data_IF_553040248518
#
_entry.id   IF_553040248518
#
_cell.length_a   1.000
_cell.length_b   1.000
_cell.length_c   1.000
_cell.angle_alpha   90.00
_cell.angle_beta   90.00
_cell.angle_gamma   90.00
#
_symmetry.space_group_name_H-M   'P 1'
#
loop_
_entity.id
_entity.type
_entity.pdbx_description
1 polymer ?
#
# COMPACT_ATOMS: atom_id res chain seq x y z
N UNK A 1 47.56 44.69 43.22
CA UNK A 1 48.27 43.64 43.11
C UNK A 1 47.85 42.92 41.56
N UNK A 2 47.89 42.72 40.54
CA UNK A 2 49.08 43.45 39.52
C UNK A 2 48.59 42.40 38.27
N UNK A 3 47.72 43.06 37.26
CA UNK A 3 48.48 44.19 36.03
C UNK A 3 48.87 43.23 34.87
N UNK A 4 48.22 43.66 33.58
CA UNK A 4 48.05 43.33 32.22
C UNK A 4 49.74 43.33 31.72
N UNK A 5 50.07 42.05 31.03
CA UNK A 5 51.19 42.00 30.27
C UNK A 5 50.33 41.64 29.32
N UNK A 6 50.64 42.14 27.99
CA UNK A 6 50.43 42.25 26.85
C UNK A 6 51.76 40.87 25.77
N UNK A 7 51.49 41.15 24.99
CA UNK A 7 52.13 40.32 23.08
C UNK A 7 53.68 40.17 23.27
N UNK A 8 53.92 38.83 22.61
CA UNK A 8 54.82 39.44 21.79
C UNK A 8 55.09 38.44 20.48
N UNK A 9 55.08 39.18 19.22
CA UNK A 9 55.09 38.57 18.13
C UNK A 9 56.42 39.34 18.19
N UNK A 10 57.74 39.10 16.52
CA UNK A 10 57.53 37.91 15.69
C UNK A 10 59.03 37.06 15.46
N UNK A 11 58.95 36.62 14.20
CA UNK A 11 59.78 36.27 13.05
C UNK A 11 60.32 34.75 12.98
N UNK A 12 61.00 34.62 11.56
CA UNK A 12 61.75 33.85 11.26
C UNK A 12 61.54 32.91 10.46
N UNK A 13 61.24 33.45 8.90
CA UNK A 13 62.13 32.96 7.94
C UNK A 13 61.26 31.89 6.80
N UNK A 14 61.01 32.32 5.45
CA UNK A 14 60.46 32.11 4.86
C UNK A 14 61.95 30.90 3.94
N UNK A 15 61.62 30.03 3.66
CA UNK A 15 62.46 28.61 2.80
C UNK A 15 61.45 27.64 1.66
N UNK A 16 61.80 28.20 0.78
CA UNK A 16 61.31 27.80 -0.46
C UNK A 16 62.46 26.16 -0.75
N UNK A 17 61.86 25.56 -0.97
CA UNK A 17 61.73 24.01 -1.66
C UNK A 17 60.65 23.54 -2.83
N UNK A 18 60.90 22.53 -3.64
CA UNK A 18 60.44 22.56 -4.71
C UNK A 18 59.10 21.93 -5.47
N UNK A 19 58.60 22.51 -6.47
CA UNK A 19 57.46 21.52 -7.15
C UNK A 19 58.33 20.38 -7.69
N UNK A 20 57.85 18.88 -7.49
CA UNK A 20 57.81 18.15 -8.34
C UNK A 20 56.36 17.45 -8.89
N UNK A 21 56.75 17.26 -10.04
CA UNK A 21 55.37 16.99 -11.16
C UNK A 21 54.90 15.37 -10.96
N UNK A 22 54.04 15.32 -10.26
CA UNK A 22 53.09 14.17 -10.27
C UNK A 22 52.04 14.08 -11.51
N UNK A 23 51.95 13.92 -12.37
CA UNK A 23 51.11 13.62 -13.66
C UNK A 23 49.73 13.10 -12.99
N UNK A 24 49.08 14.16 -12.91
CA UNK A 24 47.52 13.66 -12.52
C UNK A 24 47.03 12.74 -13.75
N UNK A 25 46.48 11.72 -13.51
CA UNK A 25 45.70 11.47 -14.53
C UNK A 25 44.16 12.15 -14.77
N UNK A 26 43.94 13.15 -16.22
CA UNK A 26 43.39 13.66 -16.30
C UNK A 26 42.09 12.88 -16.24
N UNK A 27 40.99 13.41 -15.45
CA UNK A 27 39.36 12.32 -14.87
C UNK A 27 38.74 12.88 -16.33
N UNK A 28 39.07 11.78 -17.54
CA UNK A 28 37.90 11.84 -18.24
C UNK A 28 36.84 11.89 -18.50
N UNK A 29 35.76 12.84 -18.74
CA UNK A 29 34.26 12.39 -18.92
C UNK A 29 33.08 11.59 -18.07
N UNK A 30 32.27 12.34 -17.64
CA UNK A 30 31.13 11.91 -17.03
C UNK A 30 30.52 10.53 -17.82
N UNK A 31 30.15 9.42 -17.08
CA UNK A 31 29.68 8.63 -17.46
C UNK A 31 27.87 8.45 -17.18
N UNK A 32 27.71 8.09 -18.30
CA UNK A 32 26.00 8.40 -18.27
C UNK A 32 25.39 7.99 -16.73
N UNK A 33 24.25 8.69 -16.25
CA UNK A 33 23.60 8.51 -15.32
C UNK A 33 22.72 6.84 -15.49
N UNK A 34 23.14 6.30 -13.93
CA UNK A 34 22.85 4.98 -13.76
C UNK A 34 20.99 4.73 -14.20
N UNK A 35 20.59 4.26 -14.27
CA UNK A 35 19.12 3.92 -14.13
C UNK A 35 18.20 3.07 -15.36
N UNK A 36 18.52 3.29 -16.26
CA UNK A 36 17.60 2.74 -17.67
C UNK A 36 18.04 1.29 -18.10
N UNK A 37 17.66 0.44 -17.95
CA UNK A 37 18.29 -1.11 -18.56
C UNK A 37 18.01 -0.88 -20.17
N UNK A 38 18.83 -1.66 -20.89
CA UNK A 38 19.30 -1.94 -22.52
C UNK A 38 17.56 -2.40 -22.61
N UNK A 39 17.02 -2.15 -23.70
CA UNK A 39 15.91 -2.98 -24.54
C UNK A 39 15.35 -4.14 -24.22
N UNK A 40 16.56 -4.95 -24.89
CA UNK A 40 17.24 -6.42 -24.39
C UNK A 40 16.58 -6.76 -23.38
N UNK A 41 17.73 -6.13 -21.81
CA UNK A 41 17.59 -6.67 -20.73
C UNK A 41 16.32 -6.55 -20.12
N UNK A 42 15.43 -5.38 -20.56
CA UNK A 42 14.08 -4.97 -20.33
C UNK A 42 13.05 -6.11 -20.56
N UNK A 43 13.25 -6.62 -21.91
CA UNK A 43 12.96 -7.51 -22.42
C UNK A 43 12.77 -9.00 -21.83
N UNK A 44 14.25 -9.63 -21.84
CA UNK A 44 14.78 -10.89 -20.81
C UNK A 44 13.85 -10.89 -20.01
N UNK A 45 14.34 -9.33 -18.72
CA UNK A 45 13.25 -9.19 -17.87
C UNK A 45 12.09 -9.62 -17.25
N UNK A 46 11.45 -8.94 -18.59
CA UNK A 46 9.59 -9.02 -18.52
C UNK A 46 9.22 -10.71 -18.85
N UNK A 47 10.31 -11.31 -19.91
CA UNK A 47 9.96 -12.68 -20.19
C UNK A 47 10.09 -13.58 -19.09
N UNK A 48 11.25 -13.99 -18.39
CA UNK A 48 11.48 -14.08 -17.57
C UNK A 48 10.51 -14.48 -16.13
N UNK A 49 10.09 -13.12 -16.15
CA UNK A 49 9.12 -12.78 -14.81
C UNK A 49 7.64 -13.51 -15.40
N UNK A 50 7.12 -13.35 -16.74
CA UNK A 50 5.74 -13.74 -17.18
C UNK A 50 5.85 -15.05 -17.31
N UNK A 51 7.19 -15.45 -18.09
CA UNK A 51 7.39 -17.22 -18.06
C UNK A 51 7.37 -17.55 -16.70
N UNK A 52 7.84 -17.31 -15.97
CA UNK A 52 7.89 -18.05 -14.56
C UNK A 52 6.42 -17.89 -13.51
N UNK A 53 5.56 -16.47 -14.15
CA UNK A 53 4.33 -16.48 -13.60
C UNK A 53 3.25 -17.71 -14.19
N UNK A 54 3.36 -18.07 -15.57
CA UNK A 54 2.49 -19.40 -15.48
C UNK A 54 2.57 -20.33 -15.10
N UNK A 55 3.49 -20.54 -14.64
CA UNK A 55 4.05 -21.97 -13.79
C UNK A 55 3.50 -21.88 -12.22
N UNK A 56 3.92 -20.59 -11.70
CA UNK A 56 3.04 -20.47 -10.37
C UNK A 56 2.80 -19.39 -10.12
N UNK A 57 1.74 -19.03 -10.72
CA UNK A 57 0.47 -18.19 -10.51
C UNK A 57 -0.23 -19.24 -9.05
N UNK A 58 -0.96 -18.42 -8.18
CA UNK A 58 -1.26 -18.64 -7.09
C UNK A 58 -2.97 -18.43 -7.60
N UNK A 59 -3.68 -19.44 -7.55
CA UNK A 59 -4.73 -19.59 -7.81
C UNK A 59 -6.01 -18.82 -6.66
N UNK A 60 -6.30 -17.97 -7.46
CA UNK A 60 -7.02 -17.11 -6.23
C UNK A 60 -8.24 -16.40 -7.58
N UNK A 61 -9.61 -16.39 -6.59
CA UNK A 61 -10.81 -16.36 -7.46
C UNK A 61 -10.79 -15.18 -8.25
N UNK A 62 -10.47 -14.18 -7.59
CA UNK A 62 -10.14 -12.63 -8.53
C UNK A 62 -9.62 -12.55 -9.76
N UNK A 63 -8.63 -13.86 -9.78
CA UNK A 63 -7.80 -13.80 -10.88
C UNK A 63 -8.62 -14.93 -12.00
N UNK A 64 -9.47 -15.72 -11.38
CA UNK A 64 -9.89 -16.79 -12.32
C UNK A 64 -10.57 -15.63 -13.64
N UNK A 65 -10.81 -16.62 -15.21
CA UNK A 65 -11.02 -16.47 -16.31
C UNK A 65 -12.51 -15.81 -16.30
N UNK A 66 -13.71 -16.68 -15.33
CA UNK A 66 -14.39 -15.82 -15.07
C UNK A 66 -14.97 -15.14 -13.94
N UNK A 67 -14.11 -14.46 -13.56
CA UNK A 67 -13.86 -12.75 -12.58
C UNK A 67 -14.55 -12.05 -13.05
N UNK A 68 -15.11 -11.07 -12.15
CA UNK A 68 -15.85 -10.16 -12.29
C UNK A 68 -15.16 -8.56 -12.48
N UNK A 69 -15.06 -7.65 -12.92
CA UNK A 69 -14.50 -6.37 -12.77
C UNK A 69 -15.10 -6.13 -11.01
N UNK A 70 -16.09 -6.15 -10.77
CA UNK A 70 -16.79 -5.97 -9.49
C UNK A 70 -16.05 -6.53 -8.63
N UNK A 71 -15.93 -7.76 -8.79
CA UNK A 71 -14.99 -8.74 -8.05
C UNK A 71 -13.80 -8.74 -7.97
N UNK A 72 -13.28 -8.09 -8.74
CA UNK A 72 -11.63 -7.31 -9.01
C UNK A 72 -11.03 -6.38 -8.00
N UNK A 73 -12.56 -5.28 -8.15
CA UNK A 73 -12.11 -4.23 -7.42
C UNK A 73 -12.39 -4.55 -5.53
N UNK A 74 -13.15 -5.12 -5.45
CA UNK A 74 -13.02 -5.80 -3.96
C UNK A 74 -11.78 -6.20 -3.37
N UNK A 75 -11.61 -7.07 -4.42
CA UNK A 75 -10.45 -7.96 -4.25
C UNK A 75 -9.08 -7.14 -3.55
N UNK A 76 -9.01 -5.36 -4.68
CA UNK A 76 -8.40 -4.69 -4.56
C UNK A 76 -8.53 -3.88 -3.28
N UNK A 77 -9.34 -3.70 -3.02
CA UNK A 77 -9.32 -2.88 -1.64
C UNK A 77 -9.58 -3.10 -0.47
N UNK A 78 -9.63 -4.81 -0.74
CA UNK A 78 -9.94 -5.74 0.60
C UNK A 78 -7.91 -5.72 1.09
N UNK A 79 -7.36 -6.07 -0.53
CA UNK A 79 -5.61 -6.31 -0.31
C UNK A 79 -4.80 -5.15 -0.02
N UNK A 80 -5.52 -3.86 0.32
CA UNK A 80 -4.94 -2.74 0.85
C UNK A 80 -4.56 -3.62 2.23
N UNK A 81 -2.99 -3.44 2.52
CA UNK A 81 -2.25 -3.68 3.73
C UNK A 81 -2.97 -5.04 4.41
N UNK A 82 -3.70 -5.95 3.96
CA UNK A 82 -3.91 -7.08 4.25
C UNK A 82 -3.56 -8.31 3.34
N UNK A 83 -3.02 -9.22 4.24
CA UNK A 83 -2.67 -10.28 3.21
C UNK A 83 -3.28 -11.53 2.61
N UNK A 84 -3.19 -11.81 1.26
CA UNK A 84 -3.97 -12.94 1.05
C UNK A 84 -4.84 -13.99 1.74
N UNK A 85 -4.37 -14.22 3.01
CA UNK A 85 -4.78 -15.77 3.31
C UNK A 85 -5.94 -15.16 4.30
N UNK A 86 -6.12 -13.58 4.63
CA UNK A 86 -7.13 -13.22 5.25
C UNK A 86 -8.09 -12.62 4.49
N UNK A 87 -7.81 -11.88 3.43
CA UNK A 87 -8.77 -11.75 2.18
C UNK A 87 -9.76 -12.57 1.29
N UNK A 88 -9.07 -13.80 1.20
CA UNK A 88 -9.41 -15.29 0.15
C UNK A 88 -10.82 -15.28 1.18
N UNK A 89 -11.26 -16.02 2.54
CA UNK A 89 -12.14 -16.04 2.78
C UNK A 89 -13.52 -14.96 3.11
N UNK A 90 -12.77 -13.80 3.31
CA UNK A 90 -13.85 -13.30 3.60
C UNK A 90 -14.17 -12.38 2.27
N UNK A 91 -13.27 -12.17 0.91
CA UNK A 91 -13.87 -12.04 -0.19
C UNK A 91 -15.20 -12.95 -0.93
N UNK A 92 -15.19 -14.10 -0.62
CA UNK A 92 -15.79 -15.43 -1.33
C UNK A 92 -17.12 -15.10 -0.20
N UNK A 93 -17.23 -14.82 0.93
CA UNK A 93 -18.18 -14.48 1.66
C UNK A 93 -19.20 -13.49 1.14
N UNK A 94 -17.96 -12.15 1.19
CA UNK A 94 -18.56 -10.95 0.64
C UNK A 94 -19.00 -11.20 -0.93
N UNK A 95 -18.55 -11.52 -1.80
CA UNK A 95 -19.18 -11.51 -3.44
C UNK A 95 -20.69 -12.19 -3.36
N UNK A 96 -20.45 -13.87 -2.41
CA UNK A 96 -21.59 -14.22 -2.36
C UNK A 96 -23.00 -13.30 -2.06
N UNK A 97 -22.46 -12.56 -0.82
CA UNK A 97 -23.95 -11.90 -0.14
C UNK A 97 -23.59 -10.18 -1.02
N UNK A 98 -22.97 -9.87 -1.79
CA UNK A 98 -23.06 -8.90 -2.67
C UNK A 98 -22.29 -8.89 -3.91
N UNK A 99 -22.96 -9.56 -4.64
CA UNK A 99 -22.77 -10.04 -6.31
C UNK A 99 -22.50 -8.79 -7.02
N UNK A 100 -23.26 -8.23 -6.93
CA UNK A 100 -22.94 -6.65 -8.20
C UNK A 100 -23.04 -5.09 -6.60
N UNK A 101 -22.20 -4.47 -7.27
CA UNK A 101 -22.25 -3.61 -6.63
C UNK A 101 -23.64 -2.75 -6.08
N UNK A 102 -24.96 -3.11 -6.31
CA UNK A 102 -26.33 -2.49 -6.34
C UNK A 102 -26.54 -3.49 -4.83
N UNK A 103 -25.95 -4.64 -4.69
CA UNK A 103 -26.22 -5.26 -3.29
C UNK A 103 -25.80 -4.89 -2.59
N UNK A 104 -24.34 -3.90 -3.08
CA UNK A 104 -23.57 -3.52 -1.39
C UNK A 104 -23.89 -1.74 -1.28
N UNK A 105 -24.45 -1.30 -2.45
CA UNK A 105 -25.21 -0.11 -2.15
C UNK A 105 -26.37 -0.03 -1.54
N UNK A 106 -26.82 -1.01 -1.33
CA UNK A 106 -28.45 -1.06 -1.08
C UNK A 106 -28.12 -2.03 0.95
N UNK A 107 -27.24 -2.47 1.37
CA UNK A 107 -26.90 -2.86 2.38
C UNK A 107 -27.01 -1.83 3.37
N UNK A 108 -26.90 -2.24 5.03
CA UNK A 108 -26.65 -1.19 6.12
C UNK A 108 -25.06 -0.97 6.70
N UNK A 109 -24.99 0.52 6.45
CA UNK A 109 -23.14 0.32 7.13
C UNK A 109 -22.85 -0.58 7.98
N UNK A 110 -23.76 -0.74 9.33
CA UNK A 110 -23.80 -1.94 10.10
C UNK A 110 -23.22 -3.49 9.78
N UNK A 111 -24.10 -3.78 8.31
CA UNK A 111 -23.92 -5.31 7.74
C UNK A 111 -22.72 -5.16 7.17
N UNK A 112 -22.11 -4.11 6.41
CA UNK A 112 -20.75 -4.06 5.95
C UNK A 112 -19.76 -3.93 6.72
N UNK A 113 -19.91 -3.07 7.85
CA UNK A 113 -18.44 -3.31 8.59
C UNK A 113 -18.49 -4.65 9.48
N UNK A 114 -19.67 -5.17 10.17
CA UNK A 114 -19.95 -6.67 10.14
C UNK A 114 -18.71 -7.82 9.77
N UNK A 115 -19.25 -7.53 8.14
CA UNK A 115 -18.89 -8.46 6.95
C UNK A 115 -17.36 -8.64 6.95
N UNK A 116 -17.06 -7.01 7.12
CA UNK A 116 -15.68 -6.61 6.99
C UNK A 116 -14.88 -7.09 8.23
N UNK A 117 -15.51 -7.28 9.53
CA UNK A 117 -14.56 -7.73 10.58
C UNK A 117 -13.42 -7.68 10.76
N UNK A 118 -12.60 -8.51 11.19
CA UNK A 118 -11.03 -7.88 11.56
C UNK A 118 -10.54 -8.18 10.07
N UNK A 119 -10.59 -7.54 9.04
CA UNK A 119 -9.86 -7.06 7.61
C UNK A 119 -9.04 -5.47 8.04
N UNK A 120 -9.29 -4.93 8.82
CA UNK A 120 -8.42 -3.57 9.58
C UNK A 120 -8.95 -2.85 8.49
N UNK A 121 -8.64 -1.12 9.30
CA UNK A 121 -9.00 0.43 8.56
C UNK A 121 -10.43 -0.05 8.18
N UNK A 122 -11.73 -0.20 8.43
CA UNK A 122 -13.07 -0.35 8.45
C UNK A 122 -13.45 0.75 7.67
N UNK A 123 -13.05 1.98 7.78
CA UNK A 123 -13.34 2.64 6.84
C UNK A 123 -13.42 2.35 4.96
N UNK A 124 -12.31 1.92 5.25
CA UNK A 124 -12.30 1.10 3.50
C UNK A 124 -13.75 0.75 3.61
N UNK A 125 -14.45 -0.23 4.16
CA UNK A 125 -15.88 -0.74 3.64
C UNK A 125 -16.78 0.04 3.36
N UNK A 126 -16.75 1.29 4.60
CA UNK A 126 -17.68 2.45 3.82
C UNK A 126 -17.72 2.84 2.84
N UNK A 127 -16.12 3.38 2.78
CA UNK A 127 -15.84 4.00 1.07
C UNK A 127 -16.12 2.99 0.19
N UNK A 128 -15.93 1.95 0.02
CA UNK A 128 -16.17 0.24 -1.26
C UNK A 128 -17.85 0.39 -1.09
N UNK A 129 -18.29 0.87 -0.01
CA UNK A 129 -19.96 0.49 -0.30
C UNK A 129 -20.39 2.15 -0.92
N UNK A 130 -19.95 3.54 -0.67
CA UNK A 130 -19.98 4.49 -1.47
C UNK A 130 -19.62 4.73 -2.85
N UNK A 131 -18.80 3.51 -2.87
CA UNK A 131 -17.88 3.59 -4.27
C UNK A 131 -18.81 2.85 -5.24
N UNK A 132 -19.98 1.96 -4.55
CA UNK A 132 -21.11 0.65 -4.75
C UNK A 132 -21.98 1.35 -5.49
N UNK A 133 -22.54 2.65 -4.63
CA UNK A 133 -23.67 3.88 -4.38
C UNK A 133 -23.02 4.45 -6.09
N UNK A 134 -21.70 4.93 -6.07
CA UNK A 134 -21.90 5.59 -7.16
C UNK A 134 -21.56 5.05 -8.57
N UNK A 135 -21.12 3.64 -8.66
CA UNK A 135 -21.17 2.74 -9.56
C UNK A 135 -22.48 2.44 -9.90
N UNK A 136 -23.39 2.32 -9.05
CA UNK A 136 -24.93 2.34 -9.38
C UNK A 136 -25.60 3.25 -9.68
N UNK A 137 -25.56 4.32 -9.23
CA UNK A 137 -26.31 5.83 -9.40
C UNK A 137 -25.91 6.51 -10.62
N UNK A 138 -24.59 6.09 -11.24
CA UNK A 138 -23.25 7.32 -12.46
C UNK A 138 -22.94 6.40 -13.36
N UNK A 139 -23.21 5.01 -13.01
CA UNK A 139 -22.72 4.06 -14.35
C UNK A 139 -23.27 2.64 -14.38
N UNK A 140 -24.54 2.97 -14.16
CA UNK A 140 -25.86 1.88 -14.58
C UNK A 140 -25.13 0.66 -14.01
N UNK A 141 -24.38 0.32 -12.68
CA UNK A 141 -24.01 -0.76 -11.91
C UNK A 141 -23.13 -1.66 -12.71
N UNK A 142 -22.27 -0.62 -13.41
CA UNK A 142 -21.24 -1.28 -14.46
C UNK A 142 -19.79 -0.60 -14.15
N UNK A 143 -18.90 -1.49 -13.28
CA UNK A 143 -17.43 -0.49 -12.92
C UNK A 143 -16.68 -0.12 -14.04
N UNK A 144 -16.75 0.61 -14.33
CA UNK A 144 -15.61 1.45 -15.38
C UNK A 144 -14.38 0.68 -15.92
N UNK A 145 -13.99 0.72 -16.94
CA UNK A 145 -12.90 0.25 -17.68
C UNK A 145 -11.82 1.20 -18.07
N UNK A 146 -11.59 2.64 -17.48
CA UNK A 146 -10.69 3.47 -17.90
C UNK A 146 -10.53 3.83 -16.79
N UNK A 147 -8.93 4.29 -16.48
CA UNK A 147 -8.56 5.29 -15.02
C UNK A 147 -9.12 6.38 -14.27
N UNK A 148 -9.60 7.31 -15.59
CA UNK A 148 -10.19 8.37 -15.30
C UNK A 148 -11.47 8.38 -13.99
N UNK A 149 -12.51 7.48 -15.18
CA UNK A 149 -13.56 7.67 -14.51
C UNK A 149 -13.79 6.19 -13.42
N UNK A 150 -12.73 5.25 -13.43
CA UNK A 150 -11.84 4.30 -11.77
C UNK A 150 -11.49 5.64 -10.93
N UNK A 151 -10.64 6.57 -10.88
CA UNK A 151 -10.34 7.54 -9.86
C UNK A 151 -11.47 8.38 -9.60
N UNK A 152 -12.16 8.54 -10.53
CA UNK A 152 -13.49 9.61 -9.74
C UNK A 152 -14.78 9.03 -9.10
N UNK A 153 -14.17 7.90 -8.04
CA UNK A 153 -15.13 6.73 -7.77
C UNK A 153 -14.35 7.24 -6.30
N UNK A 154 -15.36 7.02 -4.74
CA UNK A 154 -15.03 7.31 -3.57
C UNK A 154 -14.31 5.79 -3.33
N UNK A 155 -13.01 6.16 -3.02
CA UNK A 155 -11.66 5.68 -1.93
C UNK A 155 -11.08 4.92 -3.21
N UNK A 156 -11.20 4.99 -4.54
CA UNK A 156 -10.46 4.44 -5.50
C UNK A 156 -9.42 5.48 -5.99
N UNK A 157 -7.58 5.11 -5.36
CA UNK A 157 -6.74 6.18 -5.62
C UNK A 157 -6.24 5.32 -7.21
N UNK A 158 -4.87 5.84 -7.48
CA UNK A 158 -4.12 5.43 -8.63
C UNK A 158 -3.66 4.20 -9.29
N UNK A 159 -3.32 4.05 -7.87
CA UNK A 159 -2.76 2.11 -7.78
C UNK A 159 -4.27 1.94 -7.71
N UNK A 160 -5.58 1.79 -7.13
CA UNK A 160 -6.32 0.40 -7.25
C UNK A 160 -7.30 0.70 -8.79
N UNK A 161 -7.21 2.13 -9.29
CA UNK A 161 -7.54 2.47 -10.48
C UNK A 161 -6.90 1.67 -11.44
N UNK A 162 -5.35 1.91 -11.46
CA UNK A 162 -4.47 0.76 -12.62
C UNK A 162 -5.11 -0.49 -12.30
N UNK A 163 -4.80 -0.79 -11.00
CA UNK A 163 -4.89 -2.57 -10.51
C UNK A 163 -6.40 -3.28 -11.63
N UNK A 164 -7.67 -1.87 -11.53
CA UNK A 164 -8.76 -2.79 -11.71
C UNK A 164 -8.65 -3.00 -13.59
N UNK A 165 -8.05 -1.72 -14.06
CA UNK A 165 -7.88 -1.99 -15.62
C UNK A 165 -7.12 -3.02 -15.93
N UNK A 166 -5.69 -3.02 -15.57
CA UNK A 166 -5.05 -4.52 -15.95
C UNK A 166 -5.70 -5.96 -15.63
N UNK A 167 -6.00 -6.14 -14.12
CA UNK A 167 -6.67 -7.29 -13.89
C UNK A 167 -8.07 -7.09 -14.20
N UNK A 168 -9.06 -6.33 -14.05
CA UNK A 168 -10.14 -7.03 -14.54
C UNK A 168 -10.82 -6.61 -16.08
N UNK A 169 -10.06 -5.58 -17.08
CA UNK A 169 -10.27 -5.66 -18.06
C UNK A 169 -9.04 -5.79 -18.91
N UNK A 170 -8.07 -6.23 -18.54
CA UNK A 170 -6.58 -7.02 -19.21
C UNK A 170 -5.97 -5.29 -19.74
N UNK A 171 -6.33 -4.16 -19.84
CA UNK A 171 -5.78 -2.97 -20.20
C UNK A 171 -4.45 -2.75 -19.85
N UNK A 172 -3.79 -1.77 -20.39
CA UNK A 172 -2.83 -1.27 -20.63
C UNK A 172 -2.44 0.07 -18.88
N UNK A 173 -2.07 -0.64 -18.51
CA UNK A 173 -1.51 0.09 -16.95
C UNK A 173 -0.58 0.17 -16.02
N UNK A 174 0.17 1.36 -15.15
CA UNK A 174 1.14 1.07 -14.77
C UNK A 174 0.85 0.78 -13.23
N UNK A 175 0.91 -0.15 -12.80
CA UNK A 175 0.88 -1.20 -11.44
C UNK A 175 1.60 -0.99 -10.60
N UNK A 176 1.61 -0.28 -9.60
CA UNK A 176 2.84 -0.34 -8.48
C UNK A 176 2.25 -0.02 -7.31
N UNK A 177 2.02 -1.79 -6.61
CA UNK A 177 2.58 -1.84 -5.02
C UNK A 177 3.53 -1.95 -4.59
N UNK A 178 3.66 -1.74 -3.43
CA UNK A 178 5.13 -2.26 -2.49
C UNK A 178 5.57 -3.66 -3.18
N UNK A 179 5.23 -4.34 -3.81
CA UNK A 179 5.94 -5.85 -4.57
C UNK A 179 6.80 -5.26 -5.52
N UNK A 180 5.72 -4.86 -6.82
CA UNK A 180 6.39 -3.95 -7.34
C UNK A 180 7.03 -2.93 -7.50
N UNK A 181 7.20 -2.33 -6.86
CA UNK A 181 8.11 -0.92 -6.39
C UNK A 181 9.68 -1.76 -5.69
N UNK A 182 9.24 -2.63 -4.89
CA UNK A 182 11.03 -3.55 -4.79
C UNK A 182 11.53 -4.26 -5.66
N UNK A 183 10.54 -5.02 -6.78
CA UNK A 183 11.42 -5.80 -7.62
C UNK A 183 12.20 -4.84 -8.64
N UNK A 184 11.73 -3.44 -8.87
CA UNK A 184 12.25 -3.06 -9.91
C UNK A 184 13.27 -2.10 -9.17
N UNK A 185 13.22 -1.54 -7.93
CA UNK A 185 13.94 -0.72 -7.02
C UNK A 185 15.66 -2.22 -7.19
N UNK A 186 15.13 -3.53 -6.99
CA UNK A 186 16.36 -4.16 -6.86
C UNK A 186 16.36 -5.00 -8.53
N UNK A 187 15.96 -4.53 -9.21
CA UNK A 187 16.47 -5.18 -10.60
C UNK A 187 16.58 -4.31 -11.40
N UNK A 188 16.45 -3.31 -11.12
CA UNK A 188 16.56 -1.89 -12.46
C UNK A 188 17.59 -0.81 -11.62
N UNK A 189 16.90 -0.86 -10.66
CA UNK A 189 17.65 0.61 -9.55
C UNK A 189 18.95 0.09 -9.27
N UNK A 190 19.00 -1.30 -8.61
CA UNK A 190 20.21 -2.02 -7.65
C UNK A 190 19.98 -1.66 -6.20
N UNK A 191 18.82 -0.86 -5.64
CA UNK A 191 18.74 -0.75 -4.56
C UNK A 191 17.87 -2.27 -3.67
N UNK A 192 18.27 -1.63 -2.90
CA UNK A 192 17.35 -3.01 -1.77
C UNK A 192 15.99 -3.05 -1.43
N UNK A 193 15.58 -1.64 -1.52
CA UNK A 193 14.34 -0.93 -1.16
C UNK A 193 13.92 -0.32 -1.84
N UNK A 194 12.89 0.44 -2.30
CA UNK A 194 12.51 2.23 -3.20
C UNK A 194 12.14 3.12 -1.77
N UNK A 195 12.60 4.44 -2.03
CA UNK A 195 12.27 5.09 -1.24
C UNK A 195 11.00 5.23 -0.62
N UNK A 196 10.25 5.58 0.81
CA UNK A 196 9.40 5.53 1.55
C UNK A 196 7.90 5.93 0.73
N UNK A 197 8.43 7.18 0.14
CA UNK A 197 6.87 7.95 -0.46
C UNK A 197 7.57 7.10 -2.15
N UNK A 198 6.57 6.90 -3.12
CA UNK A 198 6.69 6.89 -4.56
C UNK A 198 6.93 8.17 -5.02
N UNK A 199 8.05 8.59 -6.39
CA UNK A 199 8.67 9.55 -6.88
C UNK A 199 7.77 9.52 -8.16
N UNK A 200 8.39 10.44 -8.94
CA UNK A 200 7.83 11.01 -10.53
C UNK A 200 8.56 9.98 -11.13
N UNK A 201 9.82 9.98 -10.77
CA UNK A 201 10.76 9.01 -11.75
C UNK A 201 10.85 7.42 -11.54
N UNK A 202 10.61 7.36 -10.39
CA UNK A 202 10.26 5.77 -9.94
C UNK A 202 9.08 5.21 -10.92
N UNK A 203 7.80 5.72 -10.85
CA UNK A 203 6.52 5.96 -11.89
C UNK A 203 6.70 6.25 -12.99
N UNK A 204 8.10 6.93 -13.65
CA UNK A 204 8.64 6.99 -14.81
C UNK A 204 9.34 5.92 -15.19
N UNK A 205 9.96 4.84 -14.57
CA UNK A 205 10.78 4.35 -14.96
C UNK A 205 10.12 2.86 -14.52
N UNK A 206 9.03 2.56 -14.01
CA UNK A 206 7.96 1.74 -13.98
C UNK A 206 7.31 1.68 -15.72
N UNK A 207 6.76 2.74 -15.69
CA UNK A 207 6.14 2.58 -17.42
C UNK A 207 7.07 2.56 -18.62
N UNK A 208 8.12 2.79 -18.57
CA UNK A 208 8.90 2.12 -19.78
C UNK A 208 8.82 0.71 -19.69
N UNK A 209 8.80 -0.22 -18.41
CA UNK A 209 8.63 -1.51 -18.10
C UNK A 209 7.54 -1.92 -18.77
N UNK A 210 6.43 -1.39 -19.18
CA UNK A 210 5.52 -1.42 -18.67
C UNK A 210 4.78 -2.22 -20.88
N UNK A 211 5.14 -3.70 -21.17
CA UNK A 211 4.61 -4.11 -22.58
C UNK A 211 3.80 -2.82 -23.02
N UNK A 212 3.82 -2.69 -24.49
CA UNK A 212 2.64 -1.75 -25.17
C UNK A 212 1.38 -2.66 -25.82
N UNK A 213 1.78 -3.58 -25.47
CA UNK A 213 0.38 -4.46 -25.70
C UNK A 213 -0.69 -4.45 -24.32
N UNK A 214 -2.10 -4.83 -24.42
CA UNK A 214 -2.64 -4.25 -23.15
C UNK A 214 -2.51 -5.60 -22.57
N UNK A 215 -3.05 -6.98 -23.18
CA UNK A 215 -2.76 -8.14 -22.66
C UNK A 215 -1.59 -8.86 -22.09
N UNK A 216 -0.73 -8.01 -22.44
CA UNK A 216 1.11 -8.11 -22.67
C UNK A 216 1.12 -7.47 -20.59
N UNK A 217 0.88 -6.15 -21.04
CA UNK A 217 1.10 -5.07 -20.13
C UNK A 217 0.09 -5.89 -18.45
N UNK A 218 -0.79 -6.36 -18.74
CA UNK A 218 -2.13 -7.00 -17.77
C UNK A 218 -1.01 -8.14 -17.10
N UNK A 219 -0.76 -8.93 -17.83
CA UNK A 219 0.04 -9.87 -17.51
C UNK A 219 1.50 -10.10 -16.94
N UNK A 220 2.12 -8.81 -17.09
CA UNK A 220 2.73 -8.56 -16.77
C UNK A 220 3.09 -7.71 -15.30
N UNK A 221 1.62 -6.77 -14.63
CA UNK A 221 1.49 -6.32 -13.67
C UNK A 221 1.05 -7.75 -12.57
N UNK A 222 0.50 -8.97 -12.96
CA UNK A 222 0.07 -9.40 -12.16
C UNK A 222 1.36 -10.36 -11.42
N UNK A 223 2.30 -10.40 -12.78
CA UNK A 223 3.32 -11.37 -12.60
C UNK A 223 4.49 -11.05 -11.44
N UNK A 224 4.90 -9.41 -12.29
CA UNK A 224 5.49 -8.78 -11.25
C UNK A 224 5.26 -8.63 -10.03
N UNK A 225 3.78 -8.32 -9.61
CA UNK A 225 3.20 -8.46 -8.14
C UNK A 225 3.71 -9.87 -7.51
N UNK A 226 3.27 -11.10 -8.39
CA UNK A 226 3.30 -11.91 -7.75
C UNK A 226 4.59 -12.61 -7.26
N UNK A 227 6.02 -12.22 -8.03
CA UNK A 227 6.85 -12.24 -7.78
C UNK A 227 7.43 -11.23 -6.53
N UNK A 228 7.41 -10.60 -6.45
CA UNK A 228 7.32 -9.66 -5.23
C UNK A 228 6.75 -10.30 -4.04
N UNK A 229 5.84 -10.97 -4.11
CA UNK A 229 4.97 -11.78 -3.00
C UNK A 229 5.59 -12.71 -2.72
N UNK A 230 6.10 -13.29 -3.67
CA UNK A 230 6.62 -15.05 -3.24
C UNK A 230 8.12 -15.28 -3.07
N UNK A 231 8.54 -14.32 -4.18
CA UNK A 231 10.19 -14.93 -4.29
C UNK A 231 11.37 -13.58 -3.73
N UNK A 232 10.62 -12.59 -4.37
CA UNK A 232 11.58 -11.13 -4.18
C UNK A 232 10.78 -10.48 -2.70
N UNK A 233 10.84 -11.57 -1.50
CA UNK A 233 10.50 -11.04 -0.68
C UNK A 233 10.95 -9.89 0.56
N UNK A 234 10.51 -8.62 1.48
CA UNK A 234 11.50 -7.67 1.66
C UNK A 234 12.65 -8.20 2.28
N UNK A 235 12.75 -8.98 3.42
CA UNK A 235 13.49 -9.48 4.38
C UNK A 235 14.50 -10.82 3.68
N UNK A 236 13.73 -11.74 3.16
CA UNK A 236 14.34 -12.88 2.83
C UNK A 236 14.15 -13.48 1.95
N UNK A 237 14.54 -12.60 0.70
CA UNK A 237 14.21 -12.94 -1.26
C UNK A 237 14.88 -14.10 -1.25
N UNK A 238 14.51 -15.31 -1.92
CA UNK A 238 14.44 -16.33 -2.91
C UNK A 238 15.49 -16.11 -3.84
N UNK A 239 16.30 -15.35 -3.85
CA UNK A 239 17.35 -15.24 -4.64
C UNK A 239 17.40 -16.38 -5.71
N UNK A 240 17.68 -17.14 -5.21
CA UNK A 240 18.23 -18.63 -6.08
C UNK A 240 17.19 -19.32 -6.83
N UNK A 241 15.71 -18.79 -6.38
CA UNK A 241 14.64 -19.24 -7.13
C UNK A 241 13.85 -18.22 -7.99
N UNK A 242 14.78 -17.34 -8.07
CA UNK A 242 13.89 -15.69 -8.64
C UNK A 242 14.66 -16.31 -10.40
N UNK A 243 13.50 -16.15 -11.01
CA UNK A 243 14.36 -16.08 -12.61
C UNK A 243 14.41 -15.25 -13.13
N UNK A 244 14.74 -14.24 -12.32
CA UNK A 244 15.71 -12.59 -12.72
C UNK A 244 16.71 -12.64 -11.94
N UNK A 245 17.63 -13.32 -11.47
CA UNK A 245 18.34 -13.57 -10.61
C UNK A 245 19.90 -13.01 -11.48
N UNK A 246 19.84 -13.41 -12.56
CA UNK A 246 20.76 -13.41 -13.56
C UNK A 246 20.94 -11.50 -13.92
N UNK A 247 19.83 -10.94 -14.01
CA UNK A 247 19.75 -9.29 -14.34
C UNK A 247 19.52 -8.83 -13.44
N UNK A 248 19.30 -9.20 -11.99
CA UNK A 248 19.44 -8.20 -11.06
C UNK A 248 20.24 -7.55 -10.35
N UNK A 249 20.35 -6.22 -11.20
CA UNK A 249 21.28 -5.07 -10.54
C UNK A 249 21.42 -5.32 -8.95
N UNK A 250 21.08 -5.28 -8.12
CA UNK A 250 20.53 -5.38 -6.91
C UNK A 250 22.12 -6.70 -6.04
N UNK A 251 21.50 -8.10 -6.79
CA UNK A 251 22.25 -9.03 -6.66
C UNK A 251 23.88 -8.86 -7.12
N UNK A 252 23.67 -8.42 -8.35
CA UNK A 252 25.12 -8.17 -9.46
C UNK A 252 25.81 -7.27 -8.31
N UNK A 253 25.67 -6.46 -7.08
CA UNK A 253 26.23 -5.30 -6.93
C UNK A 253 26.33 -6.21 -5.54
N UNK A 254 25.86 -7.64 -5.28
CA UNK A 254 26.35 -8.13 -3.79
C UNK A 254 25.44 -7.22 -2.74
N UNK A 255 24.48 -7.18 -3.45
CA UNK A 255 23.04 -7.09 -1.88
C UNK A 255 23.76 -5.85 -1.02
N UNK A 256 23.54 -4.31 -1.06
CA UNK A 256 23.94 -3.80 -0.57
C UNK A 256 22.79 -3.30 0.58
N UNK A 257 23.07 -2.78 1.26
CA UNK A 257 21.97 -2.52 2.34
C UNK A 257 20.57 -1.33 2.05
N UNK A 258 19.93 -1.65 2.70
CA UNK A 258 18.73 -0.40 2.88
C UNK A 258 19.29 1.12 2.94
N UNK A 259 19.36 1.82 2.19
CA UNK A 259 19.96 3.33 2.62
C UNK A 259 18.32 4.24 3.62
N UNK A 260 17.43 3.29 3.48
CA UNK A 260 16.56 4.16 4.26
C UNK A 260 15.80 3.35 5.09
N UNK A 261 16.64 2.46 5.50
CA UNK A 261 16.64 1.73 6.96
C UNK A 261 16.11 2.75 8.26
N UNK A 262 16.90 3.95 8.63
CA UNK A 262 16.58 4.49 9.74
C UNK A 262 15.48 5.15 9.46
N UNK A 263 14.21 5.68 8.12
CA UNK A 263 13.84 6.56 8.29
C UNK A 263 12.33 5.47 8.49
N UNK A 264 12.45 4.19 7.98
CA UNK A 264 11.04 3.48 8.26
C UNK A 264 11.27 2.61 9.69
N UNK A 265 10.37 3.87 10.68
CA UNK A 265 10.06 3.32 12.00
C UNK A 265 9.13 2.93 11.90
N UNK A 266 8.67 1.39 12.77
CA UNK A 266 7.45 0.60 13.24
C UNK A 266 7.11 1.21 14.31
N UNK A 267 5.90 1.23 14.72
CA UNK A 267 5.53 0.99 16.11
C UNK A 267 4.55 -0.17 15.99
N UNK A 268 5.28 -0.32 17.81
CA UNK A 268 4.52 -1.17 18.39
C UNK A 268 2.46 -1.40 18.18
N UNK A 269 2.04 -2.52 18.12
CA UNK A 269 0.49 -2.43 18.04
C UNK A 269 -0.21 -2.12 19.60
N UNK A 270 0.62 -3.09 20.57
CA UNK A 270 -0.04 -2.62 21.95
C UNK A 270 0.70 -1.41 22.74
N UNK A 271 -0.81 -1.03 23.09
CA UNK A 271 -1.46 0.45 23.79
C UNK A 271 -1.88 0.85 22.46
N UNK A 272 -1.45 1.27 21.34
CA UNK A 272 -1.84 2.33 20.25
C UNK A 272 -3.33 2.17 20.21
N UNK A 273 -3.92 3.84 19.69
CA UNK A 273 -5.07 3.89 19.21
C UNK A 273 -5.80 3.25 18.22
N UNK A 274 -5.32 2.19 17.56
CA UNK A 274 -5.85 1.53 16.47
C UNK A 274 -6.10 0.14 17.46
N UNK A 275 -5.44 -0.24 18.32
CA UNK A 275 -5.70 -1.31 19.31
C UNK A 275 -7.27 -1.50 19.69
N UNK A 276 -6.96 0.19 20.59
CA UNK A 276 -8.37 0.47 21.19
C UNK A 276 -9.38 0.84 20.37
N UNK A 277 -9.28 1.64 19.47
CA UNK A 277 -10.19 1.40 18.03
C UNK A 277 -10.74 0.23 17.66
N UNK A 278 -9.94 -1.16 17.53
CA UNK A 278 -10.27 -1.95 17.40
C UNK A 278 -10.92 -2.87 18.21
N UNK A 279 -10.47 -2.64 19.75
CA UNK A 279 -11.42 -3.42 20.53
C UNK A 279 -12.75 -2.55 21.03
N UNK A 280 -13.11 -1.86 20.84
CA UNK A 280 -14.79 -0.77 20.73
C UNK A 280 -15.58 -0.85 19.30
N UNK A 281 -14.57 -1.43 18.29
CA UNK A 281 -15.49 -1.67 17.09
C UNK A 281 -15.71 -3.37 16.78
N UNK A 282 -14.51 -3.99 17.79
CA UNK A 282 -15.16 -5.54 17.96
C UNK A 282 -16.33 -5.71 19.23
N UNK A 283 -16.55 -5.00 20.23
CA UNK A 283 -17.51 -5.00 20.85
C UNK A 283 -18.93 -4.90 20.35
N UNK A 284 -19.09 -3.67 19.51
CA UNK A 284 -19.93 -3.17 18.52
C UNK A 284 -20.88 -3.82 17.28
N UNK A 285 -20.04 -4.43 16.70
CA UNK A 285 -19.89 -5.69 15.94
C UNK A 285 -20.83 -7.06 16.30
N UNK A 286 -20.39 -7.51 17.68
CA UNK A 286 -20.56 -8.50 18.05
C UNK A 286 -22.30 -8.47 18.98
N UNK A 287 -22.40 -7.10 19.16
CA UNK A 287 -23.71 -6.22 20.11
C UNK A 287 -24.83 -6.58 19.06
N UNK A 288 -26.73 -6.68 19.09
CA UNK A 288 -27.28 -6.44 18.10
C UNK A 288 -27.64 -5.23 18.64
N UNK A 289 -28.20 -4.72 19.46
CA UNK A 289 -28.21 -3.71 20.29
C UNK A 289 -27.73 -2.28 20.68
N UNK A 290 -27.87 -1.55 20.92
CA UNK A 290 -26.97 -0.47 21.16
C UNK A 290 -25.95 -0.63 22.72
N UNK A 291 -24.75 -0.59 22.58
CA UNK A 291 -24.03 -0.32 23.89
C UNK A 291 -23.86 0.33 24.84
N UNK A 292 -24.67 0.51 26.13
CA UNK A 292 -24.11 0.97 26.81
C UNK A 292 -22.68 1.78 27.33
N UNK A 293 -22.72 3.15 27.71
CA UNK A 293 -21.06 3.85 27.53
C UNK A 293 -20.66 2.99 28.48
N UNK A 294 -21.03 2.75 29.72
CA UNK A 294 -20.87 2.04 30.83
C UNK A 294 -19.73 0.82 30.46
N UNK A 295 -20.54 -0.05 29.57
CA UNK A 295 -20.11 -1.35 28.44
C UNK A 295 -18.78 -1.23 27.90
N UNK A 296 -18.93 -0.12 27.46
CA UNK A 296 -17.68 0.90 26.42
C UNK A 296 -16.61 1.21 27.03
N UNK A 297 -17.14 1.76 28.33
CA UNK A 297 -16.15 2.12 29.15
C UNK A 297 -15.02 0.90 29.79
N UNK A 298 -15.93 -0.07 30.33
CA UNK A 298 -14.71 -1.05 30.35
C UNK A 298 -13.78 -1.87 29.38
N UNK A 299 -14.06 -1.23 27.72
CA UNK A 299 -13.43 -1.87 26.86
C UNK A 299 -11.41 -1.53 27.31
N UNK A 300 -11.07 -0.83 27.29
CA UNK A 300 -10.59 -0.41 27.93
C UNK A 300 -9.47 0.17 29.10
N UNK A 301 -8.67 0.30 30.15
CA UNK A 301 -8.42 0.76 30.86
C UNK A 301 -7.98 2.21 30.77
N UNK A 302 -6.93 2.72 29.96
CA UNK A 302 -7.10 4.06 29.85
C UNK A 302 -8.53 4.97 29.39
N UNK A 303 -9.16 5.13 30.07
CA UNK A 303 -10.09 6.31 29.87
C UNK A 303 -10.37 7.45 28.88
N UNK A 304 -8.57 8.47 29.04
CA UNK A 304 -8.55 9.30 28.29
C UNK A 304 -8.69 8.78 26.83
N UNK A 305 -7.39 8.14 26.34
CA UNK A 305 -7.72 7.60 24.95
C UNK A 305 -8.57 6.59 24.59
N UNK A 306 -9.31 6.11 25.61
CA UNK A 306 -10.90 5.13 25.06
C UNK A 306 -11.46 6.54 24.30
N UNK A 307 -11.81 7.54 25.15
CA UNK A 307 -13.09 8.15 25.31
C UNK A 307 -12.69 9.14 23.76
N UNK A 308 -11.12 9.59 23.63
CA UNK A 308 -10.91 10.32 22.06
C UNK A 308 -10.94 8.90 21.00
N UNK A 309 -10.37 7.91 20.92
CA UNK A 309 -10.67 6.63 20.27
C UNK A 309 -12.43 6.86 19.88
N UNK A 310 -13.38 7.07 20.74
CA UNK A 310 -14.79 6.16 20.44
C UNK A 310 -15.09 7.89 19.83
N UNK A 311 -14.79 9.06 20.59
CA UNK A 311 -15.07 10.16 19.29
C UNK A 311 -14.56 10.48 18.15
N UNK A 312 -13.22 9.78 18.03
CA UNK A 312 -12.73 9.63 16.58
C UNK A 312 -13.71 8.69 15.92
N UNK A 313 -13.76 7.52 16.07
CA UNK A 313 -14.91 6.62 15.48
C UNK A 313 -16.02 6.84 15.34
N UNK A 314 -16.58 7.75 16.07
CA UNK A 314 -18.04 8.63 15.70
C UNK A 314 -18.00 9.52 14.79
N UNK A 315 -16.67 10.45 14.94
CA UNK A 315 -16.53 11.20 13.82
C UNK A 315 -16.22 10.60 12.28
N UNK A 316 -15.38 9.54 12.70
CA UNK A 316 -15.03 8.93 11.25
C UNK A 316 -16.12 7.97 10.52
N UNK A 317 -17.44 8.23 11.19
CA UNK A 317 -18.97 7.46 10.89
C UNK A 317 -18.67 5.76 10.78
N UNK A 318 -17.92 5.37 12.00
CA UNK A 318 -17.98 4.07 12.22
C UNK A 318 -18.85 3.19 13.44
N UNK A 319 -19.12 4.67 13.86
CA UNK A 319 -19.94 4.06 15.62
C UNK A 319 -20.97 5.52 15.41
N UNK A 320 -22.56 5.39 15.93
CA UNK A 320 -23.15 6.29 16.02
C UNK A 320 -23.45 6.23 17.60
N UNK A 321 -23.45 7.54 18.07
CA UNK A 321 -23.74 7.87 19.91
C UNK A 321 -25.41 7.69 19.64
N UNK A 322 -26.03 7.19 20.62
CA UNK A 322 -26.97 7.17 20.58
C UNK A 322 -27.86 7.50 22.04
N UNK A 323 -28.44 8.96 22.00
CA UNK A 323 -28.81 9.69 23.37
C UNK A 323 -29.17 8.95 24.13
N UNK A 324 -28.51 8.81 25.39
CA UNK A 324 -28.90 8.37 27.07
C UNK A 324 -30.52 8.80 26.97
N UNK A 325 -31.51 7.80 27.68
CA UNK A 325 -32.94 8.07 28.08
C UNK A 325 -32.78 9.87 29.20
N UNK A 326 -31.81 9.85 30.15
CA UNK A 326 -31.59 10.68 31.15
C UNK A 326 -30.62 11.55 30.83
N UNK A 327 -30.42 12.34 31.81
CA UNK A 327 -29.97 13.52 31.42
C UNK A 327 -28.28 13.25 31.60
N UNK A 328 -28.30 12.65 32.85
CA UNK A 328 -26.76 12.41 33.51
C UNK A 328 -26.37 11.04 32.87
N UNK A 329 -26.85 9.98 32.36
CA UNK A 329 -26.43 9.14 31.79
C UNK A 329 -25.37 8.68 30.57
N UNK A 330 -24.25 8.06 30.87
CA UNK A 330 -22.92 7.82 29.55
C UNK A 330 -24.45 7.31 28.74
N UNK A 331 -23.92 8.10 26.77
CA UNK A 331 -24.49 7.46 25.89
C UNK A 331 -24.12 6.27 25.51
N UNK A 332 -24.94 5.59 24.92
CA UNK A 332 -25.26 3.98 24.34
C UNK A 332 -24.26 4.22 23.43
N UNK A 333 -23.73 3.12 22.18
CA UNK A 333 -22.84 3.66 21.42
C UNK A 333 -23.40 1.95 20.14
N UNK A 334 -23.63 2.33 18.97
CA UNK A 334 -24.26 1.41 17.52
C UNK A 334 -23.08 1.25 16.55
N UNK A 335 -22.74 0.40 16.03
CA UNK A 335 -22.46 0.63 14.79
C UNK A 335 -23.93 1.43 13.87
N UNK A 336 -23.47 2.23 12.48
CA UNK A 336 -24.00 2.79 11.85
C UNK A 336 -25.57 2.38 11.37
N UNK A 337 -26.42 2.67 11.51
CA UNK A 337 -27.71 2.22 10.45
C UNK A 337 -28.01 2.70 8.77
N UNK A 338 -28.58 2.66 8.05
CA UNK A 338 -29.51 2.82 7.23
C UNK A 338 -29.56 4.47 7.25
N UNK A 339 -29.61 5.42 6.85
CA UNK A 339 -30.10 6.69 6.48
C UNK A 339 -31.76 6.25 6.49
N UNK A 340 -32.33 6.60 7.96
CA UNK A 340 -34.20 6.00 7.55
C UNK A 340 -34.76 7.16 5.87
N UNK A 341 -34.89 6.61 5.11
CA UNK A 341 -35.07 7.94 3.36
C UNK A 341 -36.14 8.00 3.87
#
# INVERSE_FOLDING_TARGET
MGEDSEVPAPDVTRTTRPRTDSRRPTATAGGPVTGALAAAQASALRSGVVDWFAEHARDLPWRAPDRTPWGVLVSEVMLQQTPVVRVLPAWTAWTARWPTPADLAAASPADVLRAWDRLGYPRRALRLQECARAITEHHGGVVPDDEARLRALPGIGAYTAAAVVAFAFGGRSVVLDTNVRRVLARTVDGAALPAPSQSVGETARAAALVPPGPADAARWAAASMELGALVCTARAPRCEACPVAELCAWRLAGRPPDEHAARRRTQAWAGTDRQVRGRVMALLRDAPLPVPGEVVDEAWPDRAQLRRCVAGLVADGLVEEVAAPADDALPAYRLPLAPVG
#
